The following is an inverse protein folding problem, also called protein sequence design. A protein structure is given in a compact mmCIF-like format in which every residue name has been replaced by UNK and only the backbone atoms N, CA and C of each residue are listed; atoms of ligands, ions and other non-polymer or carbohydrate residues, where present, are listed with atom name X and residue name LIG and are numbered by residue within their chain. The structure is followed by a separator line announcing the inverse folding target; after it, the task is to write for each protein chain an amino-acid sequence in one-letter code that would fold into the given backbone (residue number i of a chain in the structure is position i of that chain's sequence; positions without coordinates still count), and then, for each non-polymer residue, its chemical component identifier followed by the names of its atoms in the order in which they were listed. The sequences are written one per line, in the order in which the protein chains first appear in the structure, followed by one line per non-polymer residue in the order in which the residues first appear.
data_IF_068896408545
#
_entry.id   IF_068896408545
#
_cell.length_a   1.000
_cell.length_b   1.000
_cell.length_c   1.000
_cell.angle_alpha   90.00
_cell.angle_beta   90.00
_cell.angle_gamma   90.00
#
_symmetry.space_group_name_H-M   'P 1'
#
loop_
_entity.id
_entity.type
_entity.pdbx_description
1 polymer ?
#
# COMPACT_ATOMS: atom_id res chain seq x y z
N UNK A 1 10.40 -5.81 -15.58
CA UNK A 1 9.54 -5.17 -16.14
C UNK A 1 9.58 -5.56 -17.53
N UNK A 2 8.05 -5.45 -18.00
CA UNK A 2 7.22 -5.85 -18.89
C UNK A 2 6.83 -4.68 -19.82
N UNK A 3 7.91 -4.19 -20.88
CA UNK A 3 7.33 -2.92 -21.87
C UNK A 3 5.83 -3.10 -22.65
N UNK A 4 5.20 -2.74 -22.03
CA UNK A 4 3.73 -2.34 -23.03
C UNK A 4 3.38 -1.16 -23.46
N UNK A 5 3.73 -0.94 -25.07
CA UNK A 5 4.04 -0.10 -25.44
C UNK A 5 2.60 0.67 -26.42
N UNK A 6 1.35 -0.30 -26.47
CA UNK A 6 0.48 0.08 -26.48
C UNK A 6 -1.02 -0.38 -25.99
N UNK A 7 -1.75 0.00 -26.25
CA UNK A 7 -2.96 -0.72 -26.24
C UNK A 7 -3.46 -2.22 -26.71
N UNK A 8 -3.01 -2.33 -28.01
CA UNK A 8 -3.35 -3.90 -28.18
C UNK A 8 -2.40 -4.60 -27.85
N UNK A 9 -1.16 -4.54 -27.46
CA UNK A 9 -0.14 -5.18 -26.03
C UNK A 9 -0.51 -5.39 -25.10
N UNK A 10 -1.45 -4.33 -23.94
CA UNK A 10 -1.75 -4.31 -23.28
C UNK A 10 -3.18 -5.59 -23.09
N UNK A 11 -3.76 -5.58 -23.87
CA UNK A 11 -5.06 -6.24 -24.34
C UNK A 11 -5.01 -7.80 -24.45
N UNK A 12 -3.38 -8.05 -25.14
CA UNK A 12 -3.06 -9.56 -24.76
C UNK A 12 -2.42 -9.93 -23.91
N UNK A 13 -2.77 -9.30 -22.70
CA UNK A 13 -2.14 -9.63 -21.39
C UNK A 13 -3.53 -10.30 -20.50
N UNK A 14 -4.27 -9.77 -20.78
CA UNK A 14 -5.88 -9.86 -20.33
C UNK A 14 -5.71 -11.53 -19.57
N UNK A 15 -6.00 -11.57 -18.62
CA UNK A 15 -5.89 -13.05 -17.56
C UNK A 15 -4.19 -13.59 -17.23
N UNK A 16 -3.66 -12.83 -17.69
CA UNK A 16 -2.21 -13.37 -17.53
C UNK A 16 -1.25 -12.30 -16.24
N UNK A 17 -0.61 -13.29 -15.40
CA UNK A 17 0.02 -12.44 -14.22
C UNK A 17 1.04 -12.03 -15.09
N UNK A 18 1.42 -10.61 -14.82
CA UNK A 18 2.60 -9.57 -15.04
C UNK A 18 3.69 -9.87 -14.57
N UNK A 19 3.66 -10.36 -13.46
CA UNK A 19 4.85 -10.32 -12.48
C UNK A 19 4.74 -9.91 -11.00
N UNK A 20 5.76 -9.64 -10.37
CA UNK A 20 5.48 -9.09 -8.44
C UNK A 20 6.16 -8.31 -8.52
N UNK A 21 5.88 -7.47 -7.77
CA UNK A 21 6.85 -6.36 -6.96
C UNK A 21 7.82 -6.86 -5.98
N UNK A 22 8.96 -5.66 -6.10
CA UNK A 22 9.48 -5.83 -5.17
C UNK A 22 8.91 -5.74 -3.49
N UNK A 23 9.59 -6.24 -2.28
CA UNK A 23 8.85 -6.39 -0.78
C UNK A 23 9.25 -5.02 -0.79
N UNK A 24 7.81 -4.20 0.03
CA UNK A 24 7.93 -2.23 0.47
C UNK A 24 7.59 -2.71 1.47
N UNK A 25 8.24 -2.40 2.93
CA UNK A 25 7.97 -1.69 4.09
C UNK A 25 6.93 -0.88 4.24
N UNK A 26 6.27 -1.02 4.75
CA UNK A 26 4.74 0.06 5.81
C UNK A 26 6.35 0.11 7.00
N UNK A 27 6.34 1.23 7.14
CA UNK A 27 6.61 1.66 8.71
C UNK A 27 5.54 2.71 8.77
N UNK A 28 5.87 3.09 9.94
CA UNK A 28 4.88 4.10 10.46
C UNK A 28 5.29 5.63 9.85
N UNK A 29 6.22 6.01 9.35
CA UNK A 29 6.37 7.34 8.88
C UNK A 29 5.38 7.66 7.62
N UNK A 30 5.48 6.50 6.71
CA UNK A 30 3.94 6.29 5.61
C UNK A 30 2.97 6.29 5.98
N UNK A 31 2.74 5.50 7.35
CA UNK A 31 1.47 5.69 7.81
C UNK A 31 0.93 7.10 8.47
N UNK A 32 1.94 7.88 9.21
CA UNK A 32 1.46 9.09 10.01
C UNK A 32 1.43 10.03 8.82
N UNK A 33 2.28 10.01 7.66
CA UNK A 33 2.00 11.15 6.45
C UNK A 33 0.92 10.84 5.63
N UNK A 34 0.17 9.55 5.59
CA UNK A 34 -1.23 9.08 4.93
C UNK A 34 -1.86 9.81 5.55
N UNK A 35 -2.17 9.41 7.32
CA UNK A 35 -2.91 10.17 8.12
C UNK A 35 -3.06 11.93 8.68
N UNK A 36 -1.65 12.29 7.50
CA UNK A 36 -1.77 13.97 7.91
C UNK A 36 -2.77 14.51 6.36
N UNK A 37 -2.24 13.96 5.40
CA UNK A 37 -2.82 13.64 3.91
C UNK A 37 -4.07 13.67 3.78
N UNK A 38 -4.93 12.68 4.50
CA UNK A 38 -6.29 12.22 4.38
C UNK A 38 -7.12 12.59 5.66
N UNK A 39 -6.62 13.12 6.59
CA UNK A 39 -7.14 13.14 8.05
C UNK A 39 -7.49 12.23 8.70
N UNK A 40 -7.04 11.03 8.15
CA UNK A 40 -7.51 9.91 8.74
C UNK A 40 -6.69 9.45 10.31
N UNK A 41 -7.01 10.31 11.62
CA UNK A 41 -6.48 10.42 12.51
C UNK A 41 -6.92 9.20 13.84
N UNK A 42 -7.17 7.88 13.18
CA UNK A 42 -7.44 7.04 13.52
C UNK A 42 -6.82 6.36 14.54
N UNK A 43 -7.28 6.43 16.25
CA UNK A 43 -6.10 5.96 17.17
C UNK A 43 -5.46 5.11 16.65
N UNK A 44 -6.07 3.47 15.81
CA UNK A 44 -5.35 2.28 15.50
C UNK A 44 -4.06 2.34 14.78
N UNK A 45 -3.76 3.40 13.77
CA UNK A 45 -2.88 3.68 13.09
C UNK A 45 -2.11 4.74 13.87
N UNK A 46 -2.15 5.30 15.17
CA UNK A 46 -0.96 6.64 15.32
C UNK A 46 -0.45 6.59 16.91
N UNK A 47 -1.59 5.84 17.64
CA UNK A 47 -1.46 5.85 18.73
C UNK A 47 -0.84 4.36 19.29
N UNK A 48 0.89 4.52 19.79
CA UNK A 48 1.10 2.78 19.60
C UNK A 48 0.76 2.45 21.57
N UNK A 49 0.51 3.85 22.29
CA UNK A 49 0.51 3.98 23.60
C UNK A 49 -0.94 2.84 23.57
N UNK A 50 -1.65 3.22 23.10
CA UNK A 50 -3.18 2.81 23.33
C UNK A 50 -3.47 1.83 22.37
N UNK A 51 -2.75 1.25 21.47
CA UNK A 51 -2.85 0.34 20.50
C UNK A 51 -2.07 -0.81 21.70
N UNK A 52 -0.54 -0.97 22.44
CA UNK A 52 -0.70 -2.06 23.05
C UNK A 52 -1.56 -2.29 24.16
N UNK A 53 -2.15 -0.93 24.53
CA UNK A 53 -3.42 -1.71 25.62
C UNK A 53 -4.70 -1.85 25.12
N UNK A 54 -5.25 -1.89 23.64
CA UNK A 54 -6.49 -1.64 23.79
C UNK A 54 -6.79 -2.36 22.50
N UNK A 55 -5.81 -2.55 21.78
CA UNK A 55 -5.88 -2.74 20.20
C UNK A 55 -5.32 -4.36 20.49
N UNK A 56 -6.43 -5.33 19.39
CA UNK A 56 -6.14 -6.59 19.48
C UNK A 56 -5.17 -7.24 18.69
N UNK A 57 -4.07 -5.94 17.85
CA UNK A 57 -2.65 -6.54 17.47
C UNK A 57 -1.55 -6.36 18.40
N UNK A 58 -1.67 -5.12 19.02
CA UNK A 58 -1.13 -4.46 20.33
C UNK A 58 0.16 -3.83 19.51
N UNK A 59 -0.21 -3.26 18.95
CA UNK A 59 0.69 -2.06 17.69
C UNK A 59 -0.42 -1.78 16.52
N UNK A 60 0.07 -0.01 16.40
CA UNK A 60 0.10 0.44 15.01
C UNK A 60 -0.30 -0.36 14.04
N UNK A 61 -1.26 -0.34 13.04
CA UNK A 61 -1.84 -1.04 11.77
C UNK A 61 -1.90 0.18 10.52
N UNK A 62 -1.17 -0.33 9.18
CA UNK A 62 -1.49 0.59 8.40
C UNK A 62 -2.88 0.88 8.24
N UNK A 63 -3.27 2.04 7.42
CA UNK A 63 -4.65 2.65 6.81
C UNK A 63 -4.94 1.65 5.63
N UNK A 64 -5.90 1.04 5.55
CA UNK A 64 -6.34 -0.13 4.21
C UNK A 64 -6.30 0.90 3.01
N UNK A 65 -6.68 2.12 3.19
CA UNK A 65 -6.38 2.84 2.02
C UNK A 65 -4.60 3.42 1.60
N UNK A 66 -3.44 3.35 2.51
CA UNK A 66 -2.67 3.30 2.28
C UNK A 66 -2.09 2.42 1.25
N UNK A 67 -2.61 0.83 1.82
CA UNK A 67 -1.75 -0.06 0.94
C UNK A 67 -2.74 -0.50 -0.74
N UNK A 68 -3.93 0.18 -0.90
CA UNK A 68 -4.92 0.04 -1.95
C UNK A 68 -4.04 1.57 -2.67
N UNK A 69 -3.24 2.32 -2.23
CA UNK A 69 -2.86 3.55 -2.74
C UNK A 69 -1.43 3.53 -3.33
N UNK A 70 -0.90 1.85 -2.85
CA UNK A 70 0.76 1.61 -3.65
C UNK A 70 0.31 0.48 -4.75
N UNK A 71 -0.81 0.66 -5.07
CA UNK A 71 -1.09 -0.33 -6.52
C UNK A 71 0.01 0.30 -7.64
N UNK A 72 -0.28 1.56 -7.80
CA UNK A 72 0.54 2.47 -8.68
C UNK A 72 2.25 2.53 -8.50
N UNK A 73 2.56 2.23 -7.56
CA UNK A 73 4.09 1.91 -6.88
C UNK A 73 4.19 1.00 -7.26
N UNK A 74 3.70 0.00 -7.35
CA UNK A 74 4.07 -1.72 -7.42
C UNK A 74 4.00 -2.06 -9.03
N UNK A 75 2.73 -1.15 -9.39
CA UNK A 75 2.61 -1.50 -10.89
C UNK A 75 3.76 -0.89 -11.95
N UNK A 76 4.51 0.29 -11.60
CA UNK A 76 5.40 0.73 -12.42
C UNK A 76 6.66 -0.10 -11.86
N UNK A 77 6.64 -1.43 -10.63
CA UNK A 77 8.01 -2.16 -10.90
C UNK A 77 7.98 -3.54 -12.06
N UNK A 78 6.74 -3.66 -12.49
CA UNK A 78 6.17 -4.89 -13.00
C UNK A 78 6.30 -4.59 -14.71
N UNK A 79 5.70 -3.38 -15.18
CA UNK A 79 5.55 -2.74 -16.15
C UNK A 79 6.34 -1.77 -16.84
#
# INVERSE_FOLDING_TARGET
MISINDFAALEKCKGNVLGTSDWWKVDQEAIDNFAKVTGDFQWIHLDADRCARESPFKKTIAHGYLILSLIPKFFYQII
#
